data_IF_805687787634
#
_entry.id   IF_805687787634
#
_cell.length_a   1.000
_cell.length_b   1.000
_cell.length_c   1.000
_cell.angle_alpha   90.00
_cell.angle_beta   90.00
_cell.angle_gamma   90.00
#
_symmetry.space_group_name_H-M   'P 1'
#
loop_
_entity.id
_entity.type
_entity.pdbx_description
1 polymer ?
#
# COMPACT_ATOMS: atom_id res chain seq x y z
N UNK A 1 -11.73 2.16 13.16
CA UNK A 1 -11.74 3.11 12.05
C UNK A 1 -13.13 3.27 11.13
N UNK A 2 -13.60 3.71 10.82
CA UNK A 2 -15.05 4.13 9.93
C UNK A 2 -14.45 3.39 8.27
N UNK A 3 -14.68 2.33 7.47
CA UNK A 3 -14.26 1.36 6.80
C UNK A 3 -15.94 1.36 5.84
N UNK A 4 -17.09 1.94 6.02
CA UNK A 4 -17.81 2.42 4.74
C UNK A 4 -18.14 3.63 4.18
N UNK A 5 -18.52 3.25 3.01
CA UNK A 5 -18.68 4.48 2.68
C UNK A 5 -19.71 5.41 2.99
N UNK A 6 -20.71 4.86 3.81
CA UNK A 6 -21.35 5.79 4.35
C UNK A 6 -21.52 6.70 5.83
N UNK A 7 -19.58 6.07 5.67
CA UNK A 7 -19.35 7.16 7.05
C UNK A 7 -18.38 7.78 6.40
N UNK A 8 -18.16 7.99 4.95
CA UNK A 8 -17.39 9.19 4.76
C UNK A 8 -17.87 10.45 3.63
N UNK A 9 -18.45 11.29 4.87
CA UNK A 9 -19.65 12.35 4.65
C UNK A 9 -18.95 13.22 4.06
N UNK A 10 -18.92 13.87 3.15
CA UNK A 10 -18.48 14.86 1.83
C UNK A 10 -17.04 14.39 1.55
N UNK A 11 -16.37 13.00 1.30
CA UNK A 11 -15.25 12.61 0.50
C UNK A 11 -15.62 11.91 -0.46
N UNK A 12 -16.90 11.95 -0.94
CA UNK A 12 -17.78 11.02 -2.42
C UNK A 12 -16.93 11.37 -3.80
N UNK A 13 -16.17 12.33 -4.05
CA UNK A 13 -15.19 12.85 -4.98
C UNK A 13 -14.24 12.47 -4.72
N UNK A 14 -13.23 11.91 -3.86
CA UNK A 14 -12.30 11.19 -3.55
C UNK A 14 -12.12 9.91 -3.62
N UNK A 15 -13.22 9.45 -3.15
CA UNK A 15 -13.32 7.82 -3.54
C UNK A 15 -13.46 7.88 -5.01
N UNK A 16 -14.29 8.56 -5.68
CA UNK A 16 -14.72 8.03 -7.12
C UNK A 16 -13.00 8.75 -7.55
N UNK A 17 -12.51 9.25 -7.75
CA UNK A 17 -11.16 9.69 -8.28
C UNK A 17 -10.15 8.25 -7.60
N UNK A 18 -10.43 8.01 -6.73
CA UNK A 18 -9.54 7.16 -6.39
C UNK A 18 -10.08 5.62 -7.09
N UNK A 19 -11.16 5.27 -7.26
CA UNK A 19 -11.72 4.12 -7.95
C UNK A 19 -10.95 4.30 -9.40
N UNK A 20 -11.48 5.72 -9.77
CA UNK A 20 -11.67 5.90 -11.54
C UNK A 20 -9.65 5.58 -12.09
N UNK A 21 -8.72 6.01 -11.12
CA UNK A 21 -7.70 5.18 -10.85
C UNK A 21 -7.37 4.05 -11.32
N UNK A 22 -7.44 2.93 -10.21
CA UNK A 22 -7.32 2.05 -10.49
C UNK A 22 -8.15 1.53 -11.23
N UNK A 23 -9.37 1.60 -12.27
CA UNK A 23 -9.84 1.45 -13.79
C UNK A 23 -8.55 1.83 -14.34
N UNK A 24 -8.65 2.61 -14.72
CA UNK A 24 -7.52 3.03 -15.73
C UNK A 24 -6.23 2.36 -15.74
N UNK A 25 -6.34 1.54 -14.45
CA UNK A 25 -4.56 1.01 -14.26
C UNK A 25 -3.23 1.79 -13.88
N UNK A 26 -3.61 2.98 -12.96
CA UNK A 26 -2.77 4.12 -12.13
C UNK A 26 -2.03 3.50 -11.57
N UNK A 27 -0.75 3.21 -11.67
CA UNK A 27 0.63 2.44 -10.97
C UNK A 27 0.34 3.42 -9.69
N UNK A 28 0.79 4.62 -9.40
CA UNK A 28 0.34 5.34 -8.61
C UNK A 28 -0.54 6.54 -8.05
N UNK A 29 -1.63 5.91 -6.87
CA UNK A 29 -2.07 7.37 -6.17
C UNK A 29 -1.24 7.88 -5.04
N UNK A 30 -1.55 9.11 -5.00
CA UNK A 30 -0.87 10.19 -3.84
C UNK A 30 -2.37 10.63 -3.22
N UNK A 31 -2.22 10.08 -1.53
CA UNK A 31 -3.56 10.74 -0.82
C UNK A 31 -2.77 11.81 -0.29
N UNK A 32 -2.84 13.22 -0.21
CA UNK A 32 -2.48 14.05 0.73
C UNK A 32 -3.15 15.35 1.23
N UNK A 33 -2.92 15.81 2.45
CA UNK A 33 -4.00 16.73 3.05
C UNK A 33 -3.30 16.68 4.94
N UNK A 34 -3.60 17.72 5.26
CA UNK A 34 -3.29 18.25 6.52
C UNK A 34 -3.80 17.09 7.97
N UNK A 35 -3.11 16.99 8.70
CA UNK A 35 -3.12 16.02 9.67
C UNK A 35 -4.40 15.98 10.22
N UNK A 36 -5.06 14.85 10.58
CA UNK A 36 -6.40 14.41 11.58
C UNK A 36 -7.35 15.27 9.83
N UNK A 37 -7.09 15.31 8.90
CA UNK A 37 -8.08 15.14 7.81
C UNK A 37 -9.13 13.98 7.33
N UNK A 38 -8.67 13.41 8.01
CA UNK A 38 -9.22 11.76 6.96
C UNK A 38 -8.52 10.62 6.05
N UNK A 39 -7.60 10.95 6.17
CA UNK A 39 -7.25 10.34 4.50
C UNK A 39 -7.09 9.21 5.06
N UNK A 40 -6.45 8.76 6.06
CA UNK A 40 -6.29 6.92 6.47
C UNK A 40 -8.08 6.26 6.39
N UNK A 41 -8.79 6.93 6.93
CA UNK A 41 -10.13 6.73 6.92
C UNK A 41 -10.65 6.39 5.16
N UNK A 42 -10.26 7.32 4.23
CA UNK A 42 -10.36 7.18 2.92
C UNK A 42 -9.94 6.37 2.17
N UNK A 43 -8.47 6.00 2.55
CA UNK A 43 -7.86 5.27 2.33
C UNK A 43 -8.34 3.78 2.42
N UNK A 44 -8.50 3.59 3.65
CA UNK A 44 -9.54 2.17 4.24
C UNK A 44 -10.91 2.01 3.47
N UNK A 45 -11.39 3.17 3.81
CA UNK A 45 -13.06 2.74 2.68
C UNK A 45 -12.65 2.53 1.17
N UNK A 46 -11.51 3.12 0.33
CA UNK A 46 -11.30 2.62 -0.86
C UNK A 46 -10.82 1.04 -0.88
N UNK A 47 -10.20 0.86 0.18
CA UNK A 47 -9.49 -0.45 0.01
C UNK A 47 -10.58 -1.64 -0.07
N UNK A 48 -11.52 -1.34 1.11
CA UNK A 48 -13.01 -2.01 1.31
C UNK A 48 -13.74 -2.42 0.08
N UNK A 49 -14.05 -1.19 -0.04
CA UNK A 49 -15.63 -0.66 -1.18
C UNK A 49 -15.16 -1.42 -2.53
N UNK A 50 -13.99 -1.14 -2.59
CA UNK A 50 -13.41 -1.80 -4.15
C UNK A 50 -13.24 -2.88 -4.38
N UNK A 51 -12.92 -3.32 -3.59
CA UNK A 51 -12.81 -5.53 -3.39
C UNK A 51 -11.45 -5.51 -4.49
N UNK A 52 -10.64 -4.75 -4.00
CA UNK A 52 -9.05 -5.49 -4.40
C UNK A 52 -8.27 -5.88 -3.68
N UNK A 53 -7.70 -7.23 -3.66
CA UNK A 53 -6.75 -7.24 -3.16
C UNK A 53 -5.93 -6.27 -2.70
N UNK A 54 -5.27 -6.62 -1.57
CA UNK A 54 -4.37 -5.22 -1.09
C UNK A 54 -3.32 -5.61 0.15
N UNK A 55 -2.48 -4.96 0.51
CA UNK A 55 -1.65 -4.58 1.58
C UNK A 55 -1.88 -2.93 2.31
N UNK A 56 -1.95 -3.21 3.48
CA UNK A 56 -1.98 -1.53 3.93
C UNK A 56 -1.02 -1.73 5.12
N UNK A 57 -0.11 -0.68 5.31
CA UNK A 57 1.64 -0.45 6.12
C UNK A 57 1.44 0.80 6.74
N UNK A 58 1.26 0.79 8.01
CA UNK A 58 1.15 1.77 8.92
C UNK A 58 2.40 2.10 9.47
N UNK A 59 3.02 3.07 7.97
CA UNK A 59 4.18 3.61 8.05
C UNK A 59 4.53 4.82 9.58
N UNK A 60 3.66 5.35 9.32
CA UNK A 60 3.57 6.28 10.86
C UNK A 60 3.10 6.17 11.90
N UNK A 61 2.59 4.32 12.19
CA UNK A 61 2.51 3.73 13.48
C UNK A 61 4.12 3.14 13.68
N UNK A 62 4.44 2.77 12.51
CA UNK A 62 6.09 1.92 12.53
C UNK A 62 7.06 3.15 13.20
N UNK A 63 7.06 4.10 12.94
CA UNK A 63 7.79 5.12 13.11
C UNK A 63 7.52 5.69 14.81
N UNK A 64 6.47 5.80 14.94
CA UNK A 64 6.39 6.57 16.34
C UNK A 64 5.96 5.12 17.41
N UNK A 65 6.35 3.75 17.19
CA UNK A 65 6.67 2.87 17.94
C UNK A 65 8.08 2.56 18.16
N UNK A 66 9.27 2.63 17.29
CA UNK A 66 10.21 2.13 17.01
C UNK A 66 11.22 3.20 16.31
N UNK A 67 10.73 4.63 16.39
CA UNK A 67 11.82 5.53 16.30
C UNK A 67 12.47 5.69 14.97
N UNK A 68 12.09 4.73 14.20
CA UNK A 68 12.63 3.93 12.72
C UNK A 68 11.91 3.14 11.86
N UNK A 69 12.55 2.92 10.68
CA UNK A 69 11.49 2.05 9.41
C UNK A 69 12.75 1.49 9.39
N UNK A 70 12.50 -0.60 9.57
CA UNK A 70 13.20 -1.42 9.62
C UNK A 70 12.73 -2.22 8.13
N UNK A 71 13.09 -2.98 7.58
CA UNK A 71 12.54 -4.11 6.49
C UNK A 71 11.80 -4.94 7.16
N UNK A 72 12.43 -5.56 8.50
CA UNK A 72 11.51 -6.13 9.80
C UNK A 72 10.49 -5.86 10.32
N UNK A 73 10.09 -4.57 10.32
CA UNK A 73 8.79 -3.88 10.74
C UNK A 73 7.78 -3.85 9.31
N UNK A 74 8.24 -2.98 8.93
CA UNK A 74 6.84 -3.23 7.30
C UNK A 74 6.61 -4.75 7.30
N UNK A 75 7.70 -5.85 6.38
CA UNK A 75 7.00 -7.18 6.91
C UNK A 75 6.22 -7.44 7.86
N UNK A 76 6.15 -7.19 9.55
CA UNK A 76 5.23 -7.28 10.37
C UNK A 76 3.93 -6.55 10.09
N UNK A 77 4.32 -5.47 9.75
CA UNK A 77 3.06 -4.92 9.96
C UNK A 77 2.66 -5.53 7.96
N UNK A 78 3.17 -5.51 6.92
CA UNK A 78 2.14 -6.57 6.09
C UNK A 78 1.46 -7.98 6.88
N UNK A 79 1.95 -8.23 7.33
CA UNK A 79 1.78 -9.70 8.03
C UNK A 79 0.27 -9.87 8.80
N UNK A 80 0.34 -8.50 9.87
CA UNK A 80 -0.64 -7.84 10.65
C UNK A 80 -1.84 -7.30 9.69
N UNK A 81 -1.35 -6.96 8.31
CA UNK A 81 -2.65 -6.36 7.35
C UNK A 81 -3.31 -7.46 6.62
N UNK A 82 -2.31 -8.67 6.48
CA UNK A 82 -2.67 -9.61 5.68
C UNK A 82 -3.81 -10.82 6.50
N UNK A 83 -3.60 -10.93 7.94
CA UNK A 83 -4.15 -11.52 9.12
C UNK A 83 -5.30 -10.94 9.92
N UNK A 84 -5.51 -9.65 10.04
CA UNK A 84 -6.90 -8.58 9.86
C UNK A 84 -7.73 -8.86 8.71
N UNK A 85 -7.57 -9.09 7.57
CA UNK A 85 -8.33 -8.98 6.59
C UNK A 85 -8.36 -10.22 5.54
N UNK A 86 -8.27 -11.46 6.78
CA UNK A 86 -8.17 -12.90 5.82
C UNK A 86 -9.90 -13.15 5.82
N UNK A 87 -10.90 -12.77 6.53
CA UNK A 87 -12.30 -12.90 6.39
C UNK A 87 -12.68 -11.99 5.45
N UNK A 88 -12.08 -10.28 4.84
CA UNK A 88 -12.07 -10.07 3.35
C UNK A 88 -12.27 -10.82 2.20
N UNK A 89 -10.49 -10.76 2.66
CA UNK A 89 -10.00 -11.24 1.35
C UNK A 89 -10.70 -12.84 0.83
N UNK A 90 -11.74 -13.51 1.81
CA UNK A 90 -12.27 -14.84 1.46
C UNK A 90 -13.69 -14.39 0.64
N UNK A 91 -14.21 -13.09 1.12
CA UNK A 91 -15.60 -12.71 1.21
C UNK A 91 -15.27 -12.33 -0.84
N UNK A 92 -13.91 -11.38 -0.86
CA UNK A 92 -14.04 -11.34 -2.38
C UNK A 92 -12.83 -12.03 -3.41
N UNK A 93 -13.03 -13.22 -2.84
CA UNK A 93 -12.23 -14.67 -3.64
C UNK A 93 -10.90 -14.55 -3.58
N UNK A 94 -9.85 -13.51 -2.78
CA UNK A 94 -8.75 -13.31 -3.32
C UNK A 94 -7.92 -14.81 -2.35
N UNK A 95 -7.36 -15.33 -2.97
CA UNK A 95 -6.47 -16.92 -2.47
C UNK A 95 -5.00 -16.22 -2.10
N UNK A 96 -5.20 -16.02 -1.08
CA UNK A 96 -4.24 -15.33 0.00
C UNK A 96 -2.90 -16.03 -0.15
N UNK A 97 -3.59 -17.68 0.29
CA UNK A 97 -2.61 -18.68 0.24
C UNK A 97 -1.79 -19.06 -0.81
N UNK A 98 -2.33 -18.87 -1.88
CA UNK A 98 -1.84 -19.10 -3.49
C UNK A 98 -0.62 -17.60 -3.61
N UNK A 99 -0.99 -16.40 -2.57
CA UNK A 99 -0.34 -15.55 -3.06
C UNK A 99 1.18 -15.76 -2.33
N UNK A 100 0.96 -15.89 -0.82
CA UNK A 100 1.72 -16.02 0.16
C UNK A 100 2.94 -17.05 0.37
N UNK A 101 2.78 -18.22 -0.60
CA UNK A 101 3.38 -19.44 -0.75
C UNK A 101 4.45 -19.00 -1.86
N UNK A 102 4.67 -17.67 -2.66
CA UNK A 102 5.41 -17.31 -3.76
C UNK A 102 6.29 -16.32 -3.23
N UNK A 103 5.76 -15.57 -1.96
CA UNK A 103 6.55 -14.66 -1.84
C UNK A 103 8.10 -15.60 -0.81
N UNK A 104 8.20 -16.35 -0.18
CA UNK A 104 9.21 -16.88 0.79
C UNK A 104 9.27 -15.73 2.25
N UNK A 105 8.86 -14.85 2.18
CA UNK A 105 8.22 -13.71 3.29
C UNK A 105 7.44 -14.19 4.42
N UNK A 106 6.86 -14.73 3.95
CA UNK A 106 5.31 -15.02 4.84
C UNK A 106 4.78 -16.71 4.91
N UNK A 107 4.47 -16.97 6.33
CA UNK A 107 3.74 -18.15 6.26
C UNK A 107 2.36 -17.98 7.13
N UNK A 108 1.31 -19.28 6.77
CA UNK A 108 -0.09 -18.80 7.68
C UNK A 108 0.31 -20.23 8.42
N UNK A 109 -0.21 -19.54 9.75
CA UNK A 109 -0.02 -20.18 10.97
C UNK A 109 -1.47 -20.34 11.48
N UNK A 110 -1.90 -20.89 12.62
CA UNK A 110 -3.29 -21.04 13.07
C UNK A 110 -3.81 -19.68 13.70
N UNK A 111 -2.78 -18.58 13.98
CA UNK A 111 -3.12 -17.38 14.37
C UNK A 111 -3.19 -16.42 13.90
N UNK A 112 -2.94 -16.95 12.27
CA UNK A 112 -3.07 -15.94 10.72
C UNK A 112 -1.55 -16.08 10.35
N UNK A 113 -1.02 -14.76 9.53
CA UNK A 113 -0.01 -14.77 8.99
C UNK A 113 0.84 -14.41 9.41
N UNK A 114 2.17 -14.90 9.64
CA UNK A 114 3.82 -14.65 10.33
C UNK A 114 4.53 -14.08 9.05
N UNK A 115 5.61 -13.74 9.66
CA UNK A 115 7.16 -13.14 9.08
C UNK A 115 7.90 -14.47 8.77
N UNK A 116 8.53 -15.22 7.87
CA UNK A 116 9.43 -15.96 7.73
C UNK A 116 10.52 -15.75 8.63
N UNK A 117 11.66 -16.55 9.22
CA UNK A 117 12.24 -15.92 10.23
C UNK A 117 14.20 -15.41 9.78
N UNK A 118 14.02 -15.35 8.10
CA UNK A 118 15.37 -14.84 7.65
C UNK A 118 14.76 -13.72 6.61
N UNK A 119 12.80 -13.18 6.83
CA UNK A 119 12.36 -11.97 6.05
C UNK A 119 13.00 -10.84 5.81
N UNK A 120 13.95 -9.92 6.63
CA UNK A 120 14.67 -9.41 6.26
C UNK A 120 16.09 -9.59 5.04
N UNK A 121 16.29 -10.93 4.28
CA UNK A 121 17.08 -10.98 3.18
C UNK A 121 16.28 -10.92 2.07
N UNK A 122 14.97 -10.57 2.17
CA UNK A 122 13.78 -10.64 0.99
C UNK A 122 13.76 -9.52 1.04
N UNK A 123 13.94 -9.35 -0.61
CA UNK A 123 14.04 -7.53 -1.24
C UNK A 123 12.03 -7.50 -1.15
N UNK A 124 12.15 -6.30 -0.73
CA UNK A 124 10.44 -5.85 -1.07
C UNK A 124 10.29 -5.62 -2.48
N UNK A 125 11.17 -5.31 -3.36
CA UNK A 125 11.10 -6.03 -4.78
C UNK A 125 10.51 -6.94 -5.44
N UNK A 126 10.97 -8.13 -4.91
CA UNK A 126 10.78 -9.71 -5.02
C UNK A 126 9.81 -9.68 -4.54
N UNK A 127 9.37 -9.13 -3.41
CA UNK A 127 7.53 -9.60 -3.00
C UNK A 127 6.68 -8.69 -3.99
N UNK A 128 7.18 -7.03 -4.24
CA UNK A 128 6.41 -6.45 -5.33
C UNK A 128 6.40 -7.39 -6.36
N UNK A 129 7.02 -8.06 -7.09
CA UNK A 129 7.38 -8.90 -8.47
C UNK A 129 6.34 -10.31 -8.38
N UNK A 130 6.04 -10.51 -6.72
CA UNK A 130 5.30 -11.58 -6.14
C UNK A 130 3.80 -11.56 -6.63
N UNK A 131 3.65 -10.13 -5.99
CA UNK A 131 2.07 -9.48 -6.13
C UNK A 131 1.42 -9.77 -7.17
N UNK A 132 2.77 -8.33 -8.33
CA UNK A 132 2.21 -8.13 -9.97
C UNK A 132 2.04 -9.91 -10.73
N UNK A 133 2.94 -10.30 -10.29
CA UNK A 133 2.55 -11.82 -11.09
C UNK A 133 1.54 -12.69 -11.04
N UNK A 134 1.03 -12.35 -9.23
CA UNK A 134 0.00 -13.05 -8.55
C UNK A 134 -1.27 -12.55 -9.22
N UNK A 135 -1.26 -11.11 -9.28
CA UNK A 135 -2.28 -10.24 -9.89
C UNK A 135 -2.78 -10.37 -11.25
N UNK A 136 -1.92 -10.18 -11.99
CA UNK A 136 -1.81 -11.24 -13.66
C UNK A 136 -2.38 -11.76 -14.28
N UNK A 137 -2.04 -13.11 -13.16
CA UNK A 137 -2.45 -14.44 -13.23
C UNK A 137 -4.47 -14.62 -13.26
N UNK A 138 -4.80 -13.94 -11.84
CA UNK A 138 -5.89 -13.58 -11.42
C UNK A 138 -6.41 -12.33 -12.39
N UNK A 139 -6.52 -11.41 -13.90
CA UNK A 139 -6.62 -10.71 -14.23
C UNK A 139 -7.64 -9.44 -13.27
N UNK A 140 -6.16 -9.16 -12.20
CA UNK A 140 -6.87 -8.38 -10.97
C UNK A 140 -5.53 -7.11 -10.80
N UNK A 141 -6.00 -6.18 -10.06
CA UNK A 141 -4.35 -5.86 -9.36
C UNK A 141 -4.32 -5.73 -7.97
N UNK A 142 -3.04 -5.68 -7.48
CA UNK A 142 -3.33 -5.50 -6.42
C UNK A 142 -2.45 -4.14 -5.45
N UNK A 143 -3.48 -3.73 -4.65
CA UNK A 143 -2.98 -2.34 -3.78
C UNK A 143 -1.98 -2.46 -2.78
N UNK A 144 -0.36 -2.31 -2.84
CA UNK A 144 0.07 -1.68 -1.91
C UNK A 144 0.50 -0.41 -1.00
N UNK A 145 -0.66 -0.38 -0.37
CA UNK A 145 -0.78 1.18 0.53
C UNK A 145 0.03 1.16 1.40
N UNK A 146 0.61 2.54 1.59
CA UNK A 146 1.97 3.11 2.63
C UNK A 146 1.00 4.48 3.57
N UNK A 147 0.64 4.02 5.07
CA UNK A 147 0.24 5.49 5.02
C UNK A 147 1.37 5.97 6.41
N UNK A 148 0.78 7.27 5.70
CA UNK A 148 2.22 8.65 6.53
C UNK A 148 3.81 7.67 6.32
N UNK A 149 3.49 7.51 4.47
CA UNK A 149 4.22 7.07 3.24
C UNK A 149 5.98 8.03 3.84
N UNK A 150 5.64 9.13 4.86
CA UNK A 150 6.84 10.82 4.29
C UNK A 150 7.77 10.11 5.21
N UNK A 151 7.54 8.56 6.21
CA UNK A 151 7.91 8.24 7.12
C UNK A 151 9.26 7.06 7.09
N UNK A 152 9.04 6.73 5.38
CA UNK A 152 9.85 6.05 5.05
C UNK A 152 11.16 6.30 4.83
N UNK A 153 11.65 7.88 4.89
CA UNK A 153 12.56 8.66 4.65
C UNK A 153 13.57 7.76 6.12
N UNK A 154 13.19 7.87 7.03
CA UNK A 154 13.72 7.06 8.22
C UNK A 154 14.08 5.48 8.35
N UNK A 155 14.35 5.38 7.24
CA UNK A 155 14.44 3.82 6.43
C UNK A 155 16.33 3.37 6.88
N UNK A 156 17.23 4.05 6.91
CA UNK A 156 18.60 3.88 6.60
C UNK A 156 18.79 3.51 5.38
N UNK A 157 19.52 2.66 5.45
CA UNK A 157 20.00 2.55 3.68
C UNK A 157 18.93 2.05 2.29
N UNK A 158 17.60 1.70 2.90
CA UNK A 158 16.56 1.06 2.15
C UNK A 158 16.40 2.36 1.35
N UNK A 159 16.60 2.38 0.15
CA UNK A 159 16.00 3.48 -0.67
C UNK A 159 14.53 3.25 -1.48
N UNK A 160 14.02 3.64 -0.44
CA UNK A 160 11.71 3.23 -0.74
C UNK A 160 11.72 4.30 -2.06
N UNK A 161 12.01 5.50 -2.20
CA UNK A 161 11.77 6.30 -2.99
C UNK A 161 12.27 5.10 -4.82
N UNK A 162 13.44 5.08 -4.92
CA UNK A 162 14.05 4.13 -6.21
C UNK A 162 13.03 2.82 -6.55
N UNK A 163 12.88 2.67 -5.39
CA UNK A 163 11.86 1.14 -5.34
C UNK A 163 10.58 1.54 -5.59
N UNK A 164 10.10 2.32 -5.39
CA UNK A 164 8.62 2.91 -6.20
C UNK A 164 8.72 3.47 -7.45
N UNK A 165 9.89 4.25 -7.43
CA UNK A 165 10.34 4.51 -9.00
C UNK A 165 10.15 3.29 -10.17
N UNK A 166 11.06 2.23 -9.74
CA UNK A 166 10.77 1.17 -10.23
C UNK A 166 9.64 0.55 -10.38
N UNK A 167 9.18 0.17 -9.25
CA UNK A 167 7.51 -0.78 -9.38
C UNK A 167 6.57 0.15 -10.18
N UNK A 168 6.64 1.45 -10.47
CA UNK A 168 5.67 2.07 -11.29
C UNK A 168 6.18 2.16 -12.95
N UNK A 169 7.05 1.83 -12.98
CA UNK A 169 7.73 1.94 -14.67
C UNK A 169 7.39 0.23 -14.68
N UNK A 170 7.71 -0.83 -13.83
CA UNK A 170 7.97 -2.21 -14.54
C UNK A 170 6.28 -2.78 -13.66
N UNK A 171 5.37 -2.54 -12.85
CA UNK A 171 4.72 -3.57 -12.19
C UNK A 171 3.36 -2.90 -12.62
N UNK A 172 2.71 -3.42 -13.86
CA UNK A 172 1.82 -3.28 -14.55
C UNK A 172 0.09 -3.37 -13.77
N UNK A 173 0.46 -4.49 -12.65
CA UNK A 173 -0.54 -5.13 -12.03
C UNK A 173 -0.59 -4.68 -10.31
N UNK A 174 0.18 -3.91 -10.09
CA UNK A 174 0.20 -3.04 -8.86
C UNK A 174 -0.06 -1.71 -9.05
N UNK A 175 -0.80 -1.69 -7.71
CA UNK A 175 -0.79 0.02 -7.64
C UNK A 175 -0.29 0.17 -6.03
N UNK A 176 1.06 1.14 -6.51
CA UNK A 176 0.98 1.79 -4.88
C UNK A 176 0.33 3.15 -4.82
N UNK A 177 -0.09 3.11 -3.24
CA UNK A 177 -0.91 3.91 -2.64
C UNK A 177 0.02 4.74 -1.68
N UNK A 178 0.17 5.92 -1.24
CA UNK A 178 1.16 6.48 -0.81
C UNK A 178 -0.05 7.94 0.40
N UNK A 179 0.02 7.93 1.31
CA UNK A 179 -0.41 8.94 2.16
C UNK A 179 0.46 9.98 2.72
N UNK A 180 0.23 11.14 2.95
CA UNK A 180 0.96 11.87 3.80
C UNK A 180 0.74 13.02 4.38
N UNK A 181 0.88 13.48 5.77
CA UNK A 181 0.01 14.79 6.02
C UNK A 181 1.27 15.77 6.31
N UNK A 182 2.26 15.63 5.63
CA UNK A 182 3.74 16.62 5.34
C UNK A 182 3.99 16.94 3.97
N UNK A 183 2.89 17.21 3.28
CA UNK A 183 2.80 17.42 1.11
C UNK A 183 4.13 18.09 0.92
N UNK A 184 4.74 18.50 1.37
CA UNK A 184 6.14 19.29 0.78
C UNK A 184 7.26 17.97 1.49
N UNK A 185 7.33 17.39 2.67
CA UNK A 185 8.26 16.36 2.45
C UNK A 185 7.65 14.88 2.19
N UNK A 186 6.46 14.63 1.61
CA UNK A 186 5.99 13.37 0.83
C UNK A 186 6.67 13.53 -0.88
N UNK A 187 6.45 15.07 -1.21
CA UNK A 187 7.07 15.16 -2.52
C UNK A 187 8.75 15.30 -2.62
N UNK A 188 8.80 15.73 -1.64
CA UNK A 188 10.71 15.82 -1.26
C UNK A 188 11.28 14.51 -1.38
N UNK A 189 10.81 13.32 -0.68
CA UNK A 189 10.79 12.45 -0.24
C UNK A 189 11.02 11.37 -1.75
N UNK A 190 9.58 11.86 -2.38
CA UNK A 190 9.32 11.04 -3.73
C UNK A 190 10.19 11.53 -4.73
N UNK A 191 10.59 12.39 -4.84
CA UNK A 191 11.64 13.60 -5.47
C UNK A 191 11.70 12.45 -7.63
N UNK A 192 10.37 12.66 -7.50
CA UNK A 192 10.33 11.62 -8.87
C UNK A 192 10.94 12.91 -10.17
N UNK A 193 11.84 12.67 -10.38
CA UNK A 193 12.77 13.59 -11.51
C UNK A 193 11.01 13.82 -12.38
N UNK A 194 10.51 14.90 -12.89
CA UNK A 194 10.26 15.01 -13.92
C UNK A 194 10.78 15.50 -15.17
N UNK A 195 10.40 14.89 -16.59
CA UNK A 195 9.31 14.72 -16.67
C UNK A 195 8.82 13.38 -17.75
N UNK A 196 7.39 12.75 -17.50
CA UNK A 196 7.27 11.73 -18.67
C UNK A 196 6.03 10.23 -18.26
N UNK A 197 6.26 10.71 -16.83
CA UNK A 197 5.35 9.06 -16.59
C UNK A 197 4.29 9.42 -17.00
N UNK A 198 3.24 8.86 -17.63
CA UNK A 198 1.87 8.86 -18.16
C UNK A 198 1.09 8.25 -16.62
N UNK A 199 0.41 8.45 -15.79
CA UNK A 199 -0.57 7.81 -14.74
C UNK A 199 -0.34 8.36 -13.52
N UNK A 200 -0.70 9.87 -13.53
CA UNK A 200 -0.82 9.97 -12.07
C UNK A 200 -2.04 10.18 -11.41
N UNK A 201 -2.63 10.11 -10.45
CA UNK A 201 -3.59 11.03 -10.39
C UNK A 201 -2.93 11.64 -8.69
N UNK A 202 -3.46 12.84 -8.74
CA UNK A 202 -2.76 13.66 -7.06
C UNK A 202 -4.30 14.30 -7.07
N UNK A 203 -5.18 13.82 -5.78
CA UNK A 203 -6.09 14.17 -5.10
C UNK A 203 -6.05 15.03 -3.94
N UNK A 204 -5.95 16.30 -3.41
CA UNK A 204 -5.67 16.74 -2.65
C UNK A 204 -6.97 16.99 -1.61
N UNK A 205 -7.06 16.55 -0.19
CA UNK A 205 -7.87 16.71 0.61
C UNK A 205 -6.96 17.93 1.52
N UNK A 206 -8.04 19.01 1.01
CA UNK A 206 -8.34 20.19 1.55
C UNK A 206 -9.67 20.12 2.89
#
# INVERSE_FOLDING_TARGET
>A
PKTKLKDLFGREREFREFREALKLGERLIVIYGMRRTGKTSLLKTCLYELKYPFVYINVGGIFREHGFISKFYLYEEMACSFTENMGFFEKIGFKLRELLRRTRAFHISGSGVEVEPAVEKISISSLLRAFNSWARKHSTRFIVAFDEAQYLRFSGKTRYDGIFAWAIDELENVTIVLTGSEVGVLRDFLKFEDPGVRGRLKTGIG
#
